data_IF_909339537596
#
_entry.id   IF_909339537596
#
_cell.length_a   1.000
_cell.length_b   1.000
_cell.length_c   1.000
_cell.angle_alpha   90.00
_cell.angle_beta   90.00
_cell.angle_gamma   90.00
#
_symmetry.space_group_name_H-M   'P 1'
#
loop_
_entity.id
_entity.type
_entity.pdbx_description
1 polymer ?
#
# COMPACT_ATOMS: atom_id res chain seq x y z
N UNK A 1 8.24 -1.49 -36.77
CA UNK A 1 8.33 -0.49 -38.13
C UNK A 1 9.65 -0.78 -38.53
N UNK A 2 10.73 -1.17 -37.84
CA UNK A 2 12.05 -1.00 -38.60
C UNK A 2 12.59 -2.18 -39.58
N UNK A 3 11.91 -2.83 -40.07
CA UNK A 3 11.58 -3.99 -41.25
C UNK A 3 11.02 -3.82 -42.32
N UNK A 4 10.53 -2.73 -42.79
CA UNK A 4 9.64 -2.20 -43.63
C UNK A 4 8.54 -3.12 -44.04
N UNK A 5 8.16 -4.46 -43.37
CA UNK A 5 7.46 -5.17 -43.71
C UNK A 5 5.65 -4.62 -43.94
N UNK A 6 5.53 -3.77 -43.33
CA UNK A 6 4.07 -2.14 -43.19
C UNK A 6 4.80 -1.15 -43.77
N UNK A 7 3.74 -0.78 -44.67
CA UNK A 7 3.71 0.76 -45.10
C UNK A 7 3.48 1.27 -44.53
N UNK A 8 2.44 1.54 -43.91
CA UNK A 8 1.81 2.13 -42.66
C UNK A 8 1.31 1.40 -41.28
N UNK A 9 1.67 2.35 -40.30
CA UNK A 9 1.10 1.21 -39.08
C UNK A 9 -0.50 1.73 -38.68
N UNK A 10 -0.92 0.30 -38.83
CA UNK A 10 -2.50 0.05 -38.41
C UNK A 10 -2.95 0.95 -37.50
N UNK A 11 -2.25 1.23 -36.42
CA UNK A 11 -2.81 2.02 -35.54
C UNK A 11 -2.89 3.70 -35.69
N UNK A 12 -2.47 4.19 -36.56
CA UNK A 12 -2.46 5.58 -37.46
C UNK A 12 -4.27 6.07 -37.20
N UNK A 13 -4.62 5.01 -38.09
CA UNK A 13 -6.21 5.33 -37.73
C UNK A 13 -6.71 4.75 -36.44
N UNK A 14 -6.54 4.35 -35.57
CA UNK A 14 -7.35 4.17 -34.38
C UNK A 14 -7.09 5.39 -32.66
N UNK A 15 -7.78 6.13 -33.12
CA UNK A 15 -8.01 7.16 -32.52
C UNK A 15 -7.85 6.86 -30.69
N UNK A 16 -7.61 5.91 -29.70
CA UNK A 16 -8.30 5.91 -28.63
C UNK A 16 -8.74 7.54 -27.92
N UNK A 17 -9.89 7.59 -27.85
CA UNK A 17 -10.65 8.66 -27.18
C UNK A 17 -9.77 8.27 -25.45
N UNK A 18 -8.96 9.40 -25.11
CA UNK A 18 -8.28 9.52 -24.06
C UNK A 18 -10.00 9.07 -22.79
N UNK A 19 -9.62 7.89 -21.96
CA UNK A 19 -10.28 7.99 -21.06
C UNK A 19 -10.08 8.83 -19.88
N UNK A 20 -11.76 9.12 -19.40
CA UNK A 20 -11.44 10.41 -18.52
C UNK A 20 -10.52 10.00 -17.28
N UNK A 21 -9.87 10.58 -16.65
CA UNK A 21 -9.29 10.24 -15.38
C UNK A 21 -10.13 9.62 -14.32
N UNK A 22 -9.84 8.47 -13.74
CA UNK A 22 -10.55 8.35 -12.43
C UNK A 22 -9.95 8.95 -11.67
N UNK A 23 -10.91 9.71 -10.55
CA UNK A 23 -10.35 10.23 -9.60
C UNK A 23 -9.43 9.26 -8.45
N UNK A 24 -8.71 9.39 -8.33
CA UNK A 24 -8.01 8.54 -7.09
C UNK A 24 -8.22 8.71 -5.69
N UNK A 25 -8.83 7.37 -5.57
CA UNK A 25 -9.53 7.65 -4.05
C UNK A 25 -8.30 7.01 -3.00
N UNK A 26 -8.39 8.27 -1.55
CA UNK A 26 -7.28 8.07 -0.86
C UNK A 26 -8.73 8.42 0.10
N UNK A 27 -7.53 7.93 1.71
CA UNK A 27 -8.91 8.17 3.13
C UNK A 27 -8.00 9.19 3.29
N UNK A 28 -9.30 9.98 4.13
CA UNK A 28 -8.82 10.99 4.73
C UNK A 28 -8.27 10.77 6.14
N UNK A 29 -7.71 11.59 7.29
CA UNK A 29 -7.35 11.01 8.60
C UNK A 29 -9.00 10.80 9.44
N UNK A 30 -9.52 11.21 9.24
CA UNK A 30 -11.01 10.75 9.94
C UNK A 30 -11.20 9.54 9.64
N UNK A 31 -11.63 9.15 7.95
CA UNK A 31 -11.81 7.32 7.96
C UNK A 31 -10.31 6.65 8.18
N UNK A 32 -9.34 7.21 8.32
CA UNK A 32 -7.93 6.34 8.97
C UNK A 32 -8.08 5.68 10.20
N UNK A 33 -8.82 7.04 11.28
CA UNK A 33 -8.83 6.74 12.43
C UNK A 33 -9.67 6.07 12.99
N UNK A 34 -10.92 6.28 12.50
CA UNK A 34 -11.97 4.91 12.29
C UNK A 34 -11.64 3.49 12.24
N UNK A 35 -10.65 3.73 11.00
CA UNK A 35 -10.55 1.79 10.51
C UNK A 35 -9.47 1.59 11.88
N UNK A 36 -8.52 2.59 12.30
CA UNK A 36 -7.38 2.58 13.42
C UNK A 36 -8.31 1.57 14.77
N UNK A 37 -9.74 2.41 14.86
CA UNK A 37 -10.06 2.33 16.11
C UNK A 37 -11.42 1.10 15.65
N UNK A 38 -11.22 0.54 14.56
CA UNK A 38 -12.14 -0.25 14.45
C UNK A 38 -11.99 -1.51 15.44
N UNK A 39 -12.87 -2.02 15.99
CA UNK A 39 -13.11 -3.61 17.51
C UNK A 39 -13.24 -4.58 16.25
N UNK A 40 -12.00 -5.16 15.94
CA UNK A 40 -12.60 -6.48 14.89
C UNK A 40 -11.48 -7.61 15.50
N UNK A 41 -12.07 -9.02 15.21
CA UNK A 41 -11.24 -9.76 16.36
C UNK A 41 -10.23 -11.11 14.97
N UNK A 42 -8.91 -11.86 16.01
CA UNK A 42 -8.50 -12.69 15.23
C UNK A 42 -8.16 -12.41 13.64
N UNK A 43 -7.83 -13.03 13.10
CA UNK A 43 -7.40 -12.84 11.42
C UNK A 43 -8.02 -11.72 10.44
N UNK A 44 -9.19 -10.63 11.24
CA UNK A 44 -9.27 -9.79 10.67
C UNK A 44 -8.48 -7.91 11.53
N UNK A 45 -8.45 -8.71 12.49
CA UNK A 45 -7.21 -7.69 13.02
C UNK A 45 -6.35 -7.32 12.41
N UNK A 46 -5.57 -8.57 12.32
CA UNK A 46 -4.47 -8.39 11.71
C UNK A 46 -4.11 -7.60 10.17
N UNK A 47 -5.28 -7.92 9.54
CA UNK A 47 -5.84 -7.40 7.97
C UNK A 47 -5.75 -5.70 8.02
N UNK A 48 -6.48 -5.50 9.65
CA UNK A 48 -6.71 -3.74 9.84
C UNK A 48 -5.19 -3.76 10.36
N UNK A 49 -4.38 -4.16 10.99
CA UNK A 49 -3.08 -3.69 11.36
C UNK A 49 -2.08 -3.78 10.27
N UNK A 50 -2.18 -3.93 8.74
CA UNK A 50 -1.26 -4.70 8.28
C UNK A 50 -1.87 -3.20 7.06
N UNK A 51 -3.14 -2.99 6.91
CA UNK A 51 -3.63 -1.78 6.14
C UNK A 51 -2.95 -0.77 6.85
N UNK A 52 -3.34 -0.24 8.04
CA UNK A 52 -2.90 1.01 8.52
C UNK A 52 -1.46 1.12 8.66
N UNK A 53 -0.44 0.10 8.42
CA UNK A 53 1.17 -0.09 8.43
C UNK A 53 1.30 0.09 6.96
N UNK A 54 0.61 -0.05 6.12
CA UNK A 54 0.72 0.64 4.50
C UNK A 54 0.53 1.88 4.77
N UNK A 55 -1.00 2.30 5.08
CA UNK A 55 -1.32 3.96 5.38
C UNK A 55 0.00 4.42 6.10
N UNK A 56 0.73 4.61 6.73
CA UNK A 56 1.59 4.86 7.57
C UNK A 56 3.34 4.67 6.98
N UNK A 57 3.23 3.56 6.06
CA UNK A 57 4.77 3.77 5.58
C UNK A 57 4.52 3.53 3.71
N UNK A 58 3.73 3.64 3.40
CA UNK A 58 3.63 4.30 1.85
C UNK A 58 3.85 2.59 1.19
N UNK A 59 4.11 1.77 1.46
CA UNK A 59 4.60 0.27 1.12
C UNK A 59 3.30 -0.54 0.28
N UNK A 60 3.85 -0.90 -0.72
CA UNK A 60 2.99 -1.73 -1.72
C UNK A 60 2.86 -3.27 -0.42
N UNK A 61 1.35 -3.85 -0.65
CA UNK A 61 1.64 -5.01 0.30
C UNK A 61 2.38 -6.01 0.16
N UNK A 62 2.92 -6.33 -1.86
CA UNK A 62 3.78 -6.95 -2.12
C UNK A 62 5.62 -6.73 -1.37
N UNK A 63 5.46 -5.32 -0.70
CA UNK A 63 6.88 -5.08 -0.31
C UNK A 63 6.81 -5.59 1.35
N UNK A 64 5.06 -5.23 1.79
CA UNK A 64 5.36 -5.92 3.27
C UNK A 64 4.96 -7.44 2.83
N UNK A 65 5.09 -7.85 2.13
CA UNK A 65 4.60 -9.77 2.43
C UNK A 65 6.65 -9.86 2.06
N UNK A 66 7.59 -9.09 1.48
CA UNK A 66 8.76 -9.29 1.32
C UNK A 66 9.77 -9.00 2.35
N UNK A 67 9.22 -8.41 3.11
CA UNK A 67 10.47 -7.68 3.54
C UNK A 67 10.79 -8.79 5.00
N UNK A 68 11.68 -8.64 5.41
CA UNK A 68 12.41 -9.13 7.01
C UNK A 68 12.30 -7.54 7.66
N UNK A 69 11.62 -6.97 8.50
CA UNK A 69 11.85 -6.26 9.14
C UNK A 69 12.40 -5.70 9.83
N UNK A 70 13.58 -7.40 10.64
CA UNK A 70 14.42 -6.94 11.29
C UNK A 70 15.83 -7.33 10.80
N UNK A 71 16.04 -6.85 9.42
CA UNK A 71 17.60 -6.54 8.74
C UNK A 71 17.30 -5.76 8.29
N UNK A 72 16.19 -5.05 7.08
CA UNK A 72 16.11 -4.93 6.34
C UNK A 72 15.75 -2.79 7.16
N UNK A 73 15.10 -2.76 8.35
CA UNK A 73 14.97 -1.18 9.00
C UNK A 73 16.60 -1.05 9.23
N UNK A 74 16.96 0.04 8.66
CA UNK A 74 18.06 0.95 9.23
C UNK A 74 17.57 2.11 10.49
N UNK A 75 18.25 2.39 11.30
CA UNK A 75 18.08 3.17 12.33
C UNK A 75 19.32 4.61 12.05
N UNK A 76 18.79 5.89 11.41
CA UNK A 76 19.22 6.89 11.46
C UNK A 76 18.76 8.08 11.78
N UNK A 77 19.65 8.79 12.71
CA UNK A 77 19.46 10.44 13.51
C UNK A 77 18.17 10.00 14.16
N UNK A 78 17.72 9.23 15.00
CA UNK A 78 16.88 8.80 15.78
C UNK A 78 14.90 8.15 15.01
N UNK A 79 15.49 7.78 13.88
CA UNK A 79 14.01 7.44 12.98
C UNK A 79 14.51 6.71 12.45
N UNK A 80 13.30 6.02 12.34
CA UNK A 80 13.56 4.27 11.78
C UNK A 80 13.16 4.38 9.84
N UNK A 81 13.66 3.84 9.54
CA UNK A 81 14.18 3.63 7.38
C UNK A 81 13.71 2.53 7.19
N UNK A 82 13.32 2.09 6.29
CA UNK A 82 13.03 1.01 4.93
C UNK A 82 13.96 1.44 3.82
N UNK A 83 15.36 0.37 3.29
CA UNK A 83 15.90 0.76 2.63
C UNK A 83 16.09 -0.43 1.79
N UNK A 84 15.19 -0.53 0.35
CA UNK A 84 15.62 -1.85 -0.39
C UNK A 84 15.67 -1.31 -1.44
N UNK A 85 16.33 -2.34 -2.70
CA UNK A 85 16.53 -2.08 -3.98
C UNK A 85 15.38 -2.56 -5.05
N UNK A 86 14.87 -2.22 -5.60
CA UNK A 86 13.38 -2.80 -6.42
C UNK A 86 13.89 -3.68 -7.34
N UNK A 87 14.04 -4.74 -7.35
CA UNK A 87 14.64 -5.51 -8.64
C UNK A 87 13.97 -5.52 -10.25
N UNK A 88 12.93 -4.80 -10.00
CA UNK A 88 12.42 -4.53 -11.23
C UNK A 88 13.12 -3.28 -12.05
N UNK A 89 13.29 -1.84 -11.57
CA UNK A 89 14.01 -0.97 -11.63
C UNK A 89 15.15 -0.41 -11.61
N UNK A 90 15.59 -1.44 -10.52
CA UNK A 90 17.37 -0.88 -10.31
C UNK A 90 17.86 0.33 -9.45
N UNK A 91 16.48 0.79 -8.81
CA UNK A 91 16.24 2.07 -7.98
C UNK A 91 16.32 1.39 -6.84
N UNK A 92 16.83 1.64 -5.89
CA UNK A 92 16.98 2.11 -4.42
C UNK A 92 15.46 2.93 -4.01
N UNK A 93 14.62 2.44 -2.94
CA UNK A 93 13.63 3.41 -2.27
C UNK A 93 13.74 3.61 -0.70
N UNK A 94 14.05 4.38 -0.14
CA UNK A 94 13.93 5.21 0.97
C UNK A 94 12.85 5.45 2.07
N UNK A 95 12.17 4.57 2.30
CA UNK A 95 10.56 5.39 3.26
C UNK A 95 11.26 5.22 4.61
N UNK A 96 10.33 6.36 5.04
CA UNK A 96 10.24 6.92 6.94
C UNK A 96 9.16 5.86 7.49
N UNK A 97 9.77 5.48 8.35
CA UNK A 97 8.71 4.50 9.00
C UNK A 97 7.84 5.43 10.15
N UNK A 98 7.19 5.97 10.01
CA UNK A 98 5.75 6.53 10.97
C UNK A 98 5.67 6.10 12.90
N UNK A 99 5.99 6.60 13.67
CA UNK A 99 5.42 6.38 14.97
C UNK A 99 4.85 5.15 15.10
N UNK A 100 3.38 5.14 14.59
CA UNK A 100 2.37 4.31 14.06
C UNK A 100 2.19 3.28 13.65
N UNK A 101 3.24 3.00 12.73
CA UNK A 101 3.67 2.10 11.75
C UNK A 101 4.67 1.17 12.98
N UNK A 102 5.45 1.54 13.30
CA UNK A 102 6.82 1.31 14.62
C UNK A 102 6.00 0.18 15.56
N UNK A 103 4.75 1.36 16.16
CA UNK A 103 3.98 0.52 16.75
C UNK A 103 3.48 -0.90 16.25
N UNK A 104 2.58 -0.97 15.27
CA UNK A 104 2.66 -2.42 14.57
C UNK A 104 3.40 -3.05 14.56
N UNK A 105 4.38 -2.66 14.28
CA UNK A 105 5.95 -3.83 14.15
C UNK A 105 6.28 -4.15 14.81
N UNK A 106 6.28 -3.60 16.54
CA UNK A 106 6.70 -4.00 17.68
C UNK A 106 5.75 -5.16 18.48
N UNK A 107 4.05 -4.72 18.06
CA UNK A 107 3.19 -5.53 18.38
C UNK A 107 3.29 -7.21 18.00
N UNK A 108 4.07 -7.06 16.54
CA UNK A 108 4.16 -8.13 15.79
C UNK A 108 5.51 -9.11 15.77
N UNK A 109 6.10 -8.42 17.04
CA UNK A 109 7.72 -9.10 17.22
C UNK A 109 8.79 -8.34 15.41
N UNK A 110 8.23 -7.39 15.00
CA UNK A 110 8.50 -7.51 13.45
C UNK A 110 8.38 -8.29 12.28
N UNK A 111 7.29 -9.03 12.83
CA UNK A 111 7.06 -10.35 11.84
C UNK A 111 5.38 -10.50 11.54
N UNK A 112 5.39 -9.59 10.33
CA UNK A 112 3.56 -9.03 10.11
C UNK A 112 3.31 -10.39 9.45
N UNK A 113 1.77 -10.96 10.34
CA UNK A 113 0.89 -11.53 9.70
C UNK A 113 0.39 -11.87 8.62
N UNK A 114 1.35 -11.50 7.59
CA UNK A 114 1.03 -11.48 6.24
C UNK A 114 0.36 -12.90 5.49
N UNK A 115 -0.54 -12.30 4.30
CA UNK A 115 -1.56 -13.51 4.20
C UNK A 115 -1.50 -13.51 2.60
N UNK A 116 -2.85 -14.32 1.88
CA UNK A 116 -2.70 -13.96 0.35
C UNK A 116 -2.97 -12.45 -0.20
N UNK A 117 -2.73 -12.19 -1.06
CA UNK A 117 -3.51 -11.05 -1.03
C UNK A 117 -4.70 -10.94 -1.35
N UNK A 118 -5.52 -12.22 -1.71
CA UNK A 118 -6.76 -12.39 -2.26
C UNK A 118 -7.22 -12.69 -1.24
N UNK A 119 -6.83 -13.25 0.16
CA UNK A 119 -7.20 -13.70 1.60
C UNK A 119 -7.09 -12.44 2.22
N UNK A 120 -6.53 -11.43 2.39
CA UNK A 120 -6.18 -9.31 2.72
C UNK A 120 -7.81 -8.44 2.26
N UNK A 121 -7.73 -8.86 0.55
CA UNK A 121 -8.80 -8.06 0.01
C UNK A 121 -10.32 -8.71 0.60
N UNK A 122 -10.18 -9.72 1.13
CA UNK A 122 -11.38 -10.65 1.56
C UNK A 122 -11.47 -9.52 2.85
N UNK A 123 -10.89 -10.33 3.56
CA UNK A 123 -11.29 -9.44 4.70
C UNK A 123 -11.23 -8.08 5.00
N UNK A 124 -10.15 -7.14 4.43
CA UNK A 124 -10.32 -5.66 4.45
C UNK A 124 -11.87 -5.30 4.07
N UNK A 125 -12.72 -6.36 3.20
CA UNK A 125 -14.17 -5.83 3.59
C UNK A 125 -14.44 -5.81 4.65
N UNK A 126 -14.34 -6.67 5.02
CA UNK A 126 -14.99 -6.82 6.33
C UNK A 126 -14.62 -5.63 7.46
N UNK A 127 -13.24 -5.53 7.64
CA UNK A 127 -12.56 -4.24 7.90
C UNK A 127 -13.66 -2.57 7.60
N UNK A 128 -13.67 -2.73 5.76
CA UNK A 128 -14.24 -1.58 5.64
C UNK A 128 -15.91 -0.98 5.90
N UNK A 129 -16.38 -2.93 6.22
CA UNK A 129 -17.85 -2.34 6.93
C UNK A 129 -17.76 -2.15 8.18
N UNK A 130 -17.17 -3.16 8.71
CA UNK A 130 -17.14 -2.30 10.84
C UNK A 130 -16.55 -1.03 10.86
N UNK A 131 -15.39 -0.78 10.06
CA UNK A 131 -15.13 0.79 10.25
C UNK A 131 -16.08 1.47 9.63
N UNK A 132 -17.67 1.22 8.57
CA UNK A 132 -18.69 2.06 8.30
C UNK A 132 -18.07 3.07 6.86
N UNK A 133 -16.71 2.57 6.61
CA UNK A 133 -16.46 2.87 5.14
C UNK A 133 -17.05 2.97 4.11
N UNK A 134 -17.65 3.98 3.22
CA UNK A 134 -18.10 3.44 1.95
C UNK A 134 -17.31 3.29 0.74
N UNK A 135 -15.92 4.05 1.21
CA UNK A 135 -14.69 3.91 -0.25
C UNK A 135 -14.12 2.37 -0.09
N UNK A 136 -14.64 2.07 -1.74
CA UNK A 136 -14.10 0.37 -1.66
C UNK A 136 -12.06 0.16 -1.21
N UNK A 137 -11.77 0.03 -0.13
CA UNK A 137 -10.90 -0.47 0.04
C UNK A 137 -10.08 -1.34 -0.44
N UNK A 138 -9.09 -1.00 -0.80
CA UNK A 138 -7.93 -2.13 -1.11
C UNK A 138 -6.63 -2.11 -1.11
N UNK A 139 -5.70 -2.86 -1.19
CA UNK A 139 -3.79 -2.71 -0.45
C UNK A 139 -3.13 -1.30 -1.25
N UNK A 140 -3.66 -0.82 -2.68
CA UNK A 140 -3.78 0.53 -3.52
C UNK A 140 -4.11 1.56 -2.73
N UNK A 141 -5.44 1.80 -2.27
CA UNK A 141 -5.58 2.67 -1.66
C UNK A 141 -4.95 3.22 -0.28
N UNK A 142 -4.26 2.20 0.24
CA UNK A 142 -3.71 2.66 1.62
C UNK A 142 -1.95 3.00 1.91
N UNK A 143 -1.62 2.96 -0.04
CA UNK A 143 -0.21 3.49 -0.11
C UNK A 143 -0.17 5.08 -0.86
N UNK A 144 -1.88 5.25 -1.17
CA UNK A 144 -1.88 6.48 -1.44
C UNK A 144 -2.80 7.13 -0.76
N UNK A 145 -3.37 6.52 0.02
CA UNK A 145 -3.74 7.21 1.09
C UNK A 145 -2.29 8.28 2.93
N UNK A 146 -0.77 7.23 2.16
CA UNK A 146 0.19 7.64 2.35
C UNK A 146 0.42 9.25 1.72
N UNK A 147 0.32 8.71 0.30
CA UNK A 147 1.38 9.94 -0.44
C UNK A 147 0.54 11.33 -0.66
N UNK A 148 -1.06 11.07 -0.04
CA UNK A 148 -1.91 12.43 -0.04
C UNK A 148 -1.98 12.89 1.11
N UNK A 149 -1.78 12.14 2.53
CA UNK A 149 -2.82 12.53 3.74
C UNK A 149 -1.73 12.55 4.81
N UNK A 150 -0.57 11.83 4.90
CA UNK A 150 0.64 11.69 5.42
C UNK A 150 2.00 12.38 5.13
N UNK A 151 2.25 12.59 3.88
CA UNK A 151 3.08 13.62 3.57
C UNK A 151 3.00 14.73 3.85
N UNK A 152 1.71 15.48 4.08
CA UNK A 152 1.86 17.34 4.29
C UNK A 152 1.72 17.14 5.07
#
# INVERSE_FOLDING_TARGET
>A
MELGYIVKNPYDAFKVQAGKARDRKYLTLNELERIENCVVGGAISNVRDIFIFCCYTGLSYSDVAKFDFEKDIVKSNGMLFIEDERKKTDTGFYTVILPKAIEILKKYAYKLPVVSLQRYNIDLKRVQFEAGITKNLTSHIARHTFATTMIF
#
